data_IF_558331360044
#
_entry.id   IF_558331360044
#
_cell.length_a   1.000
_cell.length_b   1.000
_cell.length_c   1.000
_cell.angle_alpha   90.00
_cell.angle_beta   90.00
_cell.angle_gamma   90.00
#
_symmetry.space_group_name_H-M   'P 1'
#
loop_
_entity.id
_entity.type
_entity.pdbx_description
1 polymer ?
#
# COMPACT_ATOMS: atom_id res chain seq x y z
N UNK A 1 -10.50 -9.75 23.70
CA UNK A 1 -8.96 -9.15 23.54
C UNK A 1 -8.65 -7.40 24.39
N UNK A 2 -9.89 -6.64 24.41
CA UNK A 2 -9.98 -5.63 25.81
C UNK A 2 -9.61 -6.51 26.99
N UNK A 3 -8.15 -5.68 27.95
CA UNK A 3 -7.62 -6.06 28.87
C UNK A 3 -6.44 -7.04 29.10
N UNK A 4 -6.10 -8.11 27.88
CA UNK A 4 -4.72 -8.85 28.13
C UNK A 4 -3.52 -8.79 27.02
N UNK A 5 -3.89 -8.02 26.10
CA UNK A 5 -2.61 -7.57 25.48
C UNK A 5 -2.23 -5.84 25.19
N UNK A 6 -3.36 -4.98 25.56
CA UNK A 6 -3.05 -3.61 25.91
C UNK A 6 -3.84 -3.21 28.04
N UNK A 7 -2.88 -2.26 28.16
CA UNK A 7 -3.09 -1.77 29.39
C UNK A 7 -3.52 -0.75 29.54
N UNK A 8 -4.06 -0.13 28.43
CA UNK A 8 -4.47 1.20 28.87
C UNK A 8 -5.11 1.93 27.19
N UNK A 9 -6.68 0.66 26.59
CA UNK A 9 -6.88 0.96 25.28
C UNK A 9 -7.68 2.26 25.57
N UNK A 10 -8.33 2.91 24.31
CA UNK A 10 -9.32 4.35 24.42
C UNK A 10 -10.46 3.39 24.55
N UNK A 11 -11.71 3.70 25.09
CA UNK A 11 -12.75 3.04 25.31
C UNK A 11 -13.21 2.90 23.96
N UNK A 12 -13.76 2.06 23.48
CA UNK A 12 -14.21 2.04 22.12
C UNK A 12 -15.82 2.89 22.12
N UNK A 13 -16.42 2.52 22.95
CA UNK A 13 -17.72 3.37 22.95
C UNK A 13 -17.61 4.97 22.73
N UNK A 14 -16.22 5.75 23.45
CA UNK A 14 -16.33 7.50 23.13
C UNK A 14 -16.14 7.02 22.34
N UNK A 15 -14.87 6.90 21.66
CA UNK A 15 -14.82 7.21 20.23
C UNK A 15 -15.71 6.69 19.01
N UNK A 16 -16.70 5.83 19.40
CA UNK A 16 -17.54 5.64 18.42
C UNK A 16 -18.76 6.95 18.91
N UNK A 17 -19.35 7.55 19.95
CA UNK A 17 -19.48 8.68 20.14
C UNK A 17 -19.04 9.72 19.31
N UNK A 18 -17.75 9.97 19.21
CA UNK A 18 -17.34 10.93 18.49
C UNK A 18 -17.78 11.15 16.80
N UNK A 19 -17.77 9.84 16.80
CA UNK A 19 -17.94 9.68 14.59
C UNK A 19 -19.54 9.54 14.90
N UNK A 20 -20.35 9.24 15.65
CA UNK A 20 -21.68 9.60 15.20
C UNK A 20 -22.37 11.02 15.31
N UNK A 21 -21.38 11.80 16.31
CA UNK A 21 -21.56 13.39 16.09
C UNK A 21 -20.90 14.25 15.21
N UNK A 22 -19.68 13.77 14.64
CA UNK A 22 -18.71 14.62 13.82
C UNK A 22 -18.59 13.83 12.19
N UNK A 23 -19.11 13.22 11.96
CA UNK A 23 -18.88 12.53 10.69
C UNK A 23 -19.58 11.58 9.72
N UNK A 24 -19.93 12.09 8.81
CA UNK A 24 -20.80 11.47 7.73
C UNK A 24 -20.48 10.67 6.89
N UNK A 25 -21.02 10.21 5.79
CA UNK A 25 -20.79 8.92 4.91
C UNK A 25 -19.35 9.42 4.15
N UNK A 26 -19.06 8.58 3.88
CA UNK A 26 -17.48 8.81 3.07
C UNK A 26 -16.44 9.38 4.06
N UNK A 27 -16.25 10.04 5.10
CA UNK A 27 -15.87 10.35 6.09
C UNK A 27 -14.57 9.97 5.90
N UNK A 28 -13.17 10.41 6.43
CA UNK A 28 -11.75 9.87 6.86
C UNK A 28 -11.52 10.31 7.66
N UNK A 29 -11.59 9.02 8.91
CA UNK A 29 -10.99 8.84 9.90
C UNK A 29 -9.65 9.01 10.63
N UNK A 30 -8.72 9.63 10.64
CA UNK A 30 -7.26 9.74 10.70
C UNK A 30 -7.12 9.84 12.51
N UNK A 31 -5.74 8.58 12.56
CA UNK A 31 -5.11 8.06 14.00
C UNK A 31 -3.97 8.08 14.22
N UNK A 32 -2.88 9.02 14.21
CA UNK A 32 -1.44 8.76 13.99
C UNK A 32 -1.21 8.18 15.56
N UNK A 33 -1.81 8.05 16.35
CA UNK A 33 -1.42 7.07 17.42
C UNK A 33 -2.40 6.19 17.62
N UNK A 34 -2.38 4.99 17.13
CA UNK A 34 -3.32 4.32 16.52
C UNK A 34 -3.24 3.26 17.96
N UNK A 35 -2.07 2.77 18.71
CA UNK A 35 -2.38 2.05 19.63
C UNK A 35 -2.82 0.67 19.66
N UNK A 36 -4.15 0.14 20.27
CA UNK A 36 -4.62 -0.91 20.38
C UNK A 36 -5.76 -0.87 18.78
N UNK A 37 -5.52 0.11 18.28
CA UNK A 37 -6.63 0.01 16.95
C UNK A 37 -7.90 0.11 17.06
N UNK A 38 -8.20 1.06 18.46
CA UNK A 38 -9.54 1.37 18.73
C UNK A 38 -10.19 2.25 18.11
N UNK A 39 -9.79 2.88 16.94
CA UNK A 39 -10.42 3.78 15.93
C UNK A 39 -11.04 3.09 14.91
N UNK A 40 -10.22 2.26 14.85
CA UNK A 40 -11.19 1.70 13.61
C UNK A 40 -12.26 0.70 13.82
N UNK A 41 -12.11 -0.03 15.23
CA UNK A 41 -12.97 -0.71 15.93
C UNK A 41 -14.18 -0.22 15.91
N UNK A 42 -14.19 1.33 16.51
CA UNK A 42 -15.07 2.47 16.27
C UNK A 42 -15.96 2.42 15.02
N UNK A 43 -14.74 2.58 14.26
CA UNK A 43 -15.52 3.42 12.49
C UNK A 43 -16.43 1.95 12.18
N UNK A 44 -15.99 0.99 12.39
CA UNK A 44 -16.75 -0.49 11.92
C UNK A 44 -18.21 -0.70 12.34
N UNK A 45 -17.79 -0.35 14.33
CA UNK A 45 -19.07 -0.48 14.43
C UNK A 45 -20.12 0.58 14.48
N UNK A 46 -20.00 1.92 13.92
CA UNK A 46 -20.40 3.18 13.41
C UNK A 46 -21.28 2.58 12.49
N UNK A 47 -20.47 2.46 11.30
CA UNK A 47 -20.81 2.40 10.00
C UNK A 47 -21.59 1.15 9.69
N UNK A 48 -21.77 0.32 10.19
CA UNK A 48 -23.03 -1.08 11.12
C UNK A 48 -23.95 -0.51 11.37
N UNK A 49 -23.60 0.54 11.86
CA UNK A 49 -25.42 0.82 12.92
C UNK A 49 -25.82 1.75 12.11
N UNK A 50 -25.48 3.13 11.56
CA UNK A 50 -25.84 3.86 10.89
C UNK A 50 -26.23 3.88 9.32
N UNK A 51 -25.44 2.50 8.64
CA UNK A 51 -25.39 2.36 7.47
C UNK A 51 -24.33 3.33 6.89
N UNK A 52 -23.45 3.75 7.22
CA UNK A 52 -22.57 4.91 6.57
C UNK A 52 -21.16 4.21 6.40
N UNK A 53 -20.75 4.74 4.85
CA UNK A 53 -19.78 3.80 4.84
C UNK A 53 -18.20 4.90 5.04
N UNK A 54 -17.52 5.34 6.48
CA UNK A 54 -16.96 5.85 6.94
C UNK A 54 -15.48 5.03 6.51
N UNK A 55 -14.39 5.82 5.98
CA UNK A 55 -12.81 5.27 5.91
C UNK A 55 -12.11 5.78 7.26
N UNK A 56 -11.28 4.88 7.22
CA UNK A 56 -9.94 5.43 8.35
C UNK A 56 -8.63 4.97 7.76
N UNK A 57 -7.64 5.98 8.50
CA UNK A 57 -6.40 5.86 8.57
C UNK A 57 -5.76 5.91 9.58
N UNK A 58 -5.00 4.59 10.22
CA UNK A 58 -4.54 4.59 11.53
C UNK A 58 -3.16 4.44 11.13
N UNK A 59 -2.08 5.05 11.83
CA UNK A 59 -0.42 5.01 11.52
C UNK A 59 0.04 4.33 13.09
N UNK A 60 0.93 3.31 13.39
CA UNK A 60 1.08 2.93 14.24
C UNK A 60 3.09 2.81 14.22
N UNK A 61 4.03 3.19 15.30
CA UNK A 61 4.81 2.87 15.02
C UNK A 61 5.12 0.98 15.45
N UNK A 62 6.02 0.15 14.77
CA UNK A 62 6.14 -0.94 14.85
C UNK A 62 7.16 -1.09 16.40
N UNK A 63 6.73 -0.31 17.68
CA UNK A 63 7.76 -0.48 18.61
C UNK A 63 7.78 -2.23 19.51
N UNK A 64 8.71 -2.56 19.63
CA UNK A 64 8.79 -3.78 20.00
C UNK A 64 8.48 -4.72 21.82
N UNK A 65 7.67 -5.16 21.57
CA UNK A 65 7.76 -5.84 22.77
C UNK A 65 8.23 -6.41 23.57
N UNK A 66 8.43 -6.33 24.67
CA UNK A 66 9.74 -6.50 25.36
C UNK A 66 8.87 -7.93 26.52
N UNK A 67 9.46 -9.42 26.64
CA UNK A 67 8.65 -10.26 26.87
C UNK A 67 8.46 -10.90 28.70
N UNK A 68 10.11 -10.33 29.18
CA UNK A 68 10.27 -10.14 30.44
C UNK A 68 9.59 -9.09 31.24
N UNK A 69 9.09 -7.94 30.45
CA UNK A 69 8.34 -6.36 30.63
C UNK A 69 7.23 -7.50 31.12
N UNK A 70 6.52 -7.63 32.65
CA UNK A 70 5.37 -7.86 32.83
C UNK A 70 3.88 -7.25 32.65
N UNK A 71 3.82 -6.11 32.19
CA UNK A 71 2.93 -5.42 31.45
C UNK A 71 2.86 -5.34 29.77
N UNK A 72 3.96 -6.15 29.15
CA UNK A 72 4.32 -6.28 28.07
C UNK A 72 4.38 -8.06 27.44
N UNK A 73 4.67 -8.70 28.69
CA UNK A 73 4.69 -10.42 28.52
C UNK A 73 3.56 -10.90 27.74
N UNK A 74 2.57 -10.73 27.97
CA UNK A 74 1.10 -11.41 27.75
C UNK A 74 0.75 -10.97 26.23
N UNK A 75 1.23 -9.52 25.51
CA UNK A 75 1.18 -8.92 24.26
C UNK A 75 2.17 -9.57 23.57
N UNK A 76 3.84 -10.13 23.83
CA UNK A 76 4.48 -10.60 22.99
C UNK A 76 3.82 -11.73 23.09
N UNK A 77 3.49 -12.77 24.14
CA UNK A 77 3.28 -14.11 24.16
C UNK A 77 2.16 -14.24 22.77
N UNK A 78 1.19 -13.52 22.73
CA UNK A 78 0.48 -13.02 21.71
C UNK A 78 1.13 -13.28 20.53
N UNK A 79 1.77 -12.17 20.16
CA UNK A 79 2.54 -12.23 19.01
C UNK A 79 3.15 -13.69 18.52
N UNK A 80 3.59 -14.17 19.72
CA UNK A 80 4.53 -15.28 19.04
C UNK A 80 3.41 -16.80 18.92
N UNK A 81 2.76 -16.78 19.40
CA UNK A 81 1.07 -17.47 19.13
C UNK A 81 0.95 -17.57 17.73
N UNK A 82 0.39 -15.85 17.35
CA UNK A 82 0.36 -15.83 15.83
C UNK A 82 1.01 -15.29 15.14
N UNK A 83 2.41 -16.09 15.44
CA UNK A 83 3.89 -16.33 14.66
C UNK A 83 3.90 -15.03 14.08
N UNK A 84 3.74 -14.11 14.57
CA UNK A 84 4.15 -12.43 14.18
C UNK A 84 5.15 -11.74 14.79
N UNK A 85 6.08 -10.77 13.86
CA UNK A 85 7.10 -10.47 14.55
C UNK A 85 6.13 -9.29 16.38
N UNK A 86 7.34 -9.56 17.55
CA UNK A 86 6.73 -8.98 18.83
C UNK A 86 6.52 -7.51 18.74
N UNK A 87 5.70 -6.83 18.18
CA UNK A 87 5.59 -5.28 17.88
C UNK A 87 4.47 -5.11 18.27
N UNK A 88 3.97 -3.66 18.75
CA UNK A 88 2.46 -3.40 18.72
C UNK A 88 1.36 -3.04 17.63
N UNK A 89 2.28 -2.72 16.37
CA UNK A 89 1.55 -2.78 14.80
C UNK A 89 0.90 -4.03 14.61
N UNK A 90 1.76 -5.37 14.90
CA UNK A 90 0.93 -6.33 14.81
C UNK A 90 -0.37 -6.69 15.72
N UNK A 91 -0.26 -6.11 16.81
CA UNK A 91 -1.29 -6.53 18.00
C UNK A 91 -2.44 -5.47 17.00
N UNK A 92 -2.11 -4.25 17.05
CA UNK A 92 -3.21 -3.22 16.46
C UNK A 92 -3.97 -3.88 15.25
N UNK A 93 -3.09 -4.48 14.64
CA UNK A 93 -3.56 -5.07 13.31
C UNK A 93 -4.72 -6.33 13.54
N UNK A 94 -4.25 -7.09 14.65
CA UNK A 94 -5.19 -8.62 15.20
C UNK A 94 -6.04 -8.18 15.34
N UNK A 95 -6.01 -6.83 16.21
CA UNK A 95 -7.42 -6.02 16.56
C UNK A 95 -8.66 -5.82 15.64
N UNK A 96 -7.97 -5.06 14.48
CA UNK A 96 -8.44 -4.81 13.27
C UNK A 96 -9.68 -5.63 12.86
N UNK A 97 -8.72 -6.86 12.59
CA UNK A 97 -9.34 -7.95 11.92
C UNK A 97 -10.36 -9.24 12.61
N UNK A 98 -9.91 -8.96 13.99
CA UNK A 98 -10.86 -9.32 14.68
C UNK A 98 -12.18 -8.91 15.08
N UNK A 99 -12.24 -7.17 15.12
CA UNK A 99 -13.51 -6.44 14.97
C UNK A 99 -14.08 -6.40 13.47
N UNK A 100 -13.62 -6.51 13.16
CA UNK A 100 -14.33 -6.56 11.59
C UNK A 100 -15.01 -7.41 11.28
N UNK A 101 -14.09 -8.95 11.76
CA UNK A 101 -15.55 -10.21 11.84
C UNK A 101 -16.25 -10.18 12.66
N UNK A 102 -16.19 -9.69 13.65
CA UNK A 102 -17.42 -9.88 14.54
C UNK A 102 -18.48 -9.21 14.17
N UNK A 103 -18.45 -7.61 13.48
CA UNK A 103 -19.07 -7.00 13.05
C UNK A 103 -19.88 -7.83 12.15
N UNK A 104 -19.48 -8.44 10.99
CA UNK A 104 -20.05 -9.18 10.20
C UNK A 104 -20.24 -10.29 10.77
N UNK A 105 -20.03 -10.53 11.47
CA UNK A 105 -20.68 -11.93 12.44
C UNK A 105 -22.63 -11.67 12.79
N UNK A 106 -22.55 -9.99 13.05
CA UNK A 106 -23.52 -9.32 13.63
C UNK A 106 -24.42 -9.15 13.21
N UNK A 107 -25.66 -8.39 14.00
CA UNK A 107 -26.94 -7.29 13.19
C UNK A 107 -25.95 -6.61 12.32
N UNK A 108 -26.23 -6.09 11.19
CA UNK A 108 -25.54 -4.50 10.28
C UNK A 108 -26.98 -4.34 9.73
N UNK A 109 -26.57 -2.88 9.34
CA UNK A 109 -27.32 -1.97 9.25
C UNK A 109 -27.82 -2.48 7.24
N UNK A 110 -29.09 -2.56 6.90
CA UNK A 110 -29.48 -3.11 5.31
C UNK A 110 -28.13 -2.36 4.66
N UNK A 111 -28.36 -1.07 4.21
CA UNK A 111 -27.44 -0.62 3.28
C UNK A 111 -26.51 -0.50 3.59
N UNK A 112 -25.60 -0.95 4.70
CA UNK A 112 -24.15 -0.97 4.51
C UNK A 112 -23.36 -1.92 3.89
N UNK A 113 -22.29 -1.50 3.36
CA UNK A 113 -21.58 -2.27 2.39
C UNK A 113 -20.81 -3.39 2.95
N UNK A 114 -20.63 -3.79 4.18
CA UNK A 114 -19.96 -4.81 5.08
C UNK A 114 -18.40 -4.36 4.90
N UNK A 115 -18.02 -3.42 4.51
CA UNK A 115 -16.44 -3.35 4.13
C UNK A 115 -15.91 -3.49 5.24
N UNK A 116 -15.13 -4.27 5.76
CA UNK A 116 -14.11 -4.26 6.85
C UNK A 116 -12.66 -4.85 6.40
N UNK A 117 -12.17 -4.49 5.18
CA UNK A 117 -11.49 -5.17 4.69
C UNK A 117 -10.10 -3.47 5.24
N UNK A 118 -8.77 -3.18 5.41
CA UNK A 118 -8.17 -2.51 5.45
C UNK A 118 -6.79 -2.97 4.52
N UNK A 119 -6.35 -2.25 4.10
CA UNK A 119 -4.48 -2.02 3.10
C UNK A 119 -3.43 -1.67 4.69
N UNK A 120 -2.64 -2.54 4.37
CA UNK A 120 -1.44 -2.25 5.78
C UNK A 120 0.02 -1.54 4.65
N UNK A 121 0.80 -1.09 5.11
CA UNK A 121 1.67 -0.41 4.10
C UNK A 121 2.60 0.07 5.10
N UNK A 122 3.67 -0.06 5.27
CA UNK A 122 5.29 0.12 5.37
C UNK A 122 5.94 1.39 5.19
N UNK A 123 6.46 1.81 5.88
CA UNK A 123 7.10 3.03 5.00
C UNK A 123 8.62 2.48 5.70
N UNK A 124 9.33 2.38 4.53
CA UNK A 124 10.98 1.84 4.04
C UNK A 124 11.77 2.80 3.69
N UNK A 125 13.02 2.74 3.70
CA UNK A 125 14.43 3.60 2.53
C UNK A 125 13.65 3.84 1.35
N UNK A 126 14.34 4.77 0.54
CA UNK A 126 14.29 4.88 -0.89
C UNK A 126 14.44 3.70 -1.81
N UNK A 127 13.12 3.13 -2.87
CA UNK A 127 13.49 2.38 -3.72
C UNK A 127 14.90 2.61 -4.63
N UNK A 128 15.26 3.73 -4.83
CA UNK A 128 16.53 4.09 -5.66
C UNK A 128 17.96 3.90 -5.04
N UNK A 129 18.27 3.35 -5.54
CA UNK A 129 19.86 3.41 -4.80
C UNK A 129 20.73 5.03 -4.48
N UNK A 130 21.37 4.82 -3.36
CA UNK A 130 22.07 6.20 -3.03
C UNK A 130 23.38 6.60 -3.90
N UNK A 131 22.94 7.27 -4.76
CA UNK A 131 23.98 7.90 -5.32
C UNK A 131 24.74 9.05 -4.79
N UNK A 132 25.44 8.82 -4.03
CA UNK A 132 26.20 9.71 -2.85
C UNK A 132 27.83 9.68 -3.24
N UNK A 133 28.02 9.67 -4.33
CA UNK A 133 29.74 10.00 -4.42
C UNK A 133 29.92 11.21 -5.58
N UNK A 134 31.66 11.79 -5.03
CA UNK A 134 32.04 13.04 -5.87
C UNK A 134 32.62 12.48 -7.03
N UNK A 135 32.88 12.79 -8.11
CA UNK A 135 32.88 12.78 -9.44
C UNK A 135 34.52 12.01 -9.44
N UNK A 136 35.37 12.64 -8.08
CA UNK A 136 36.92 11.75 -7.55
C UNK A 136 37.39 10.69 -7.37
N UNK A 137 35.97 9.93 -6.40
CA UNK A 137 35.93 8.61 -5.99
C UNK A 137 35.48 7.68 -6.74
N UNK A 138 34.84 7.77 -8.22
CA UNK A 138 34.45 7.22 -9.22
C UNK A 138 35.30 6.12 -9.21
N UNK A 139 35.52 4.70 -9.24
CA UNK A 139 36.12 3.73 -10.34
C UNK A 139 35.79 3.16 -11.19
N UNK A 140 36.25 2.57 -12.13
CA UNK A 140 36.19 2.10 -13.43
C UNK A 140 34.92 0.63 -12.67
N UNK A 141 35.36 -0.44 -11.90
CA UNK A 141 34.41 -0.93 -11.46
C UNK A 141 33.36 -0.81 -10.87
N UNK A 142 33.07 0.33 -10.32
CA UNK A 142 31.51 0.94 -10.10
C UNK A 142 30.25 1.45 -11.11
N UNK A 143 31.22 1.65 -11.91
CA UNK A 143 30.23 1.28 -13.69
C UNK A 143 28.92 0.56 -13.89
N UNK A 144 29.33 -0.83 -13.24
CA UNK A 144 28.27 -2.05 -13.45
C UNK A 144 27.48 -1.89 -12.54
N UNK A 145 27.65 -1.38 -11.46
CA UNK A 145 26.63 -1.45 -10.61
C UNK A 145 25.43 0.25 -10.21
N UNK A 146 25.94 0.91 -11.48
CA UNK A 146 25.32 2.11 -11.93
C UNK A 146 24.35 1.77 -12.90
N UNK A 147 24.19 1.03 -13.53
CA UNK A 147 23.16 0.37 -14.37
C UNK A 147 21.56 0.24 -14.21
N UNK A 148 21.73 0.12 -12.69
CA UNK A 148 20.45 0.10 -12.24
C UNK A 148 20.87 1.03 -10.66
N UNK A 149 19.34 1.54 -11.17
CA UNK A 149 19.16 2.67 -10.14
C UNK A 149 17.84 2.43 -8.95
N UNK A 150 17.48 0.77 -9.68
CA UNK A 150 16.58 0.56 -8.40
C UNK A 150 17.79 -0.61 -7.56
N UNK A 151 17.01 -0.43 -5.99
CA UNK A 151 17.77 -1.48 -5.27
C UNK A 151 17.46 -2.61 -5.24
N UNK A 152 18.33 -4.00 -5.20
CA UNK A 152 17.94 -5.32 -5.84
C UNK A 152 16.74 -6.07 -4.66
N UNK A 153 16.54 -5.85 -3.92
CA UNK A 153 16.00 -5.99 -2.60
C UNK A 153 14.14 -5.78 -2.57
N UNK A 154 14.13 -4.37 -3.65
CA UNK A 154 12.92 -4.12 -4.05
C UNK A 154 12.19 -4.82 -4.86
N UNK A 155 10.65 -4.89 -4.56
CA UNK A 155 9.84 -5.45 -5.01
C UNK A 155 9.36 -4.59 -6.17
N UNK A 156 8.17 -5.39 -7.61
CA UNK A 156 7.53 -4.57 -8.12
C UNK A 156 6.27 -3.83 -7.90
N UNK A 157 5.83 -4.31 -6.78
CA UNK A 157 4.80 -3.52 -5.61
C UNK A 157 5.38 -2.67 -4.89
N UNK A 158 6.29 -2.37 -5.01
CA UNK A 158 7.14 -1.43 -4.13
C UNK A 158 7.87 -0.39 -4.52
N UNK A 159 7.87 -0.53 -5.84
CA UNK A 159 7.63 0.82 -7.17
C UNK A 159 6.58 1.01 -7.87
N UNK A 160 5.79 -0.30 -7.41
CA UNK A 160 4.23 0.86 -7.99
C UNK A 160 3.18 1.76 -6.32
N UNK A 161 3.93 1.28 -5.86
CA UNK A 161 3.36 2.45 -4.45
C UNK A 161 3.78 3.64 -4.22
N UNK A 162 5.52 3.25 -4.53
CA UNK A 162 6.23 4.96 -4.57
C UNK A 162 5.03 6.12 -5.88
N UNK A 163 5.46 4.76 -7.18
CA UNK A 163 4.79 5.79 -8.27
C UNK A 163 2.90 6.38 -7.92
N UNK A 164 1.95 5.97 -7.30
CA UNK A 164 0.99 5.41 -6.32
C UNK A 164 1.06 7.49 -5.68
N UNK A 165 1.78 7.40 -4.80
CA UNK A 165 2.30 8.52 -3.91
C UNK A 165 2.92 9.68 -4.29
N UNK A 166 4.23 9.60 -5.59
CA UNK A 166 4.65 10.27 -5.82
C UNK A 166 3.53 11.14 -7.25
N UNK A 167 2.40 10.60 -7.86
CA UNK A 167 1.14 10.75 -8.86
C UNK A 167 0.54 11.35 -8.07
N UNK A 168 0.06 11.26 -6.41
CA UNK A 168 -0.80 11.60 -6.27
C UNK A 168 -2.35 10.63 -6.39
N UNK A 169 -1.77 9.36 -6.41
CA UNK A 169 -3.16 8.52 -6.95
C UNK A 169 -3.84 8.08 -5.81
N UNK A 170 -4.43 7.79 -5.65
CA UNK A 170 -5.29 7.07 -4.57
C UNK A 170 -5.10 5.63 -3.82
N UNK A 171 -4.35 5.56 -2.88
CA UNK A 171 -3.87 4.10 -2.08
C UNK A 171 -4.83 3.41 -1.97
N UNK A 172 -5.90 3.79 -2.05
CA UNK A 172 -7.13 3.04 -1.96
C UNK A 172 -8.02 2.19 -3.23
N UNK A 173 -7.01 2.40 -4.26
CA UNK A 173 -7.64 2.27 -5.49
C UNK A 173 -7.25 0.84 -5.89
N UNK A 174 -8.38 0.06 -6.58
CA UNK A 174 -8.11 -1.38 -7.00
C UNK A 174 -7.04 -1.61 -8.02
N UNK A 175 -6.34 -2.68 -7.34
CA UNK A 175 -4.83 -2.73 -8.66
C UNK A 175 -5.18 -4.52 -8.77
N UNK A 176 -5.32 -4.51 -9.94
CA UNK A 176 -5.31 -5.87 -10.63
C UNK A 176 -3.94 -5.97 -11.70
N UNK A 177 -3.74 -7.72 -11.05
CA UNK A 177 -2.28 -7.89 -11.77
C UNK A 177 -2.49 -8.80 -12.48
N UNK A 178 -1.96 -8.62 -14.05
CA UNK A 178 -2.17 -9.37 -15.20
C UNK A 178 -0.56 -9.44 -15.70
N UNK A 179 -0.46 -10.99 -16.70
CA UNK A 179 0.64 -11.13 -17.43
C UNK A 179 0.08 -11.36 -18.85
N UNK A 180 1.04 -10.12 -19.23
CA UNK A 180 0.56 -9.63 -20.96
C UNK A 180 1.95 -9.78 -21.20
N UNK A 181 2.29 -10.93 -22.40
CA UNK A 181 3.16 -10.96 -22.85
C UNK A 181 4.30 -11.78 -22.04
N UNK A 182 4.00 -12.49 -21.32
CA UNK A 182 5.07 -12.95 -19.80
C UNK A 182 5.29 -12.01 -19.00
N UNK A 183 5.18 -10.77 -18.64
CA UNK A 183 5.46 -9.72 -17.91
C UNK A 183 4.49 -9.54 -16.87
N UNK A 184 4.73 -8.80 -15.77
CA UNK A 184 3.39 -8.92 -14.39
C UNK A 184 3.70 -7.24 -14.69
N UNK A 185 1.89 -7.03 -15.44
CA UNK A 185 1.73 -5.80 -15.59
C UNK A 185 0.36 -5.13 -14.35
N UNK A 186 0.41 -4.14 -13.50
CA UNK A 186 -0.27 -3.32 -12.90
C UNK A 186 -1.16 -2.84 -13.77
N UNK A 187 -2.60 -2.49 -13.27
CA UNK A 187 -3.93 -2.01 -13.96
C UNK A 187 -4.42 -1.56 -12.34
N UNK A 188 -4.28 0.03 -12.46
CA UNK A 188 -5.07 0.42 -11.44
C UNK A 188 -5.90 1.56 -11.80
N UNK A 189 -7.15 1.50 -11.06
CA UNK A 189 -8.28 2.36 -11.50
C UNK A 189 -8.81 2.04 -12.44
N UNK A 190 -8.76 0.45 -12.94
CA UNK A 190 -9.14 0.42 -14.78
C UNK A 190 -7.99 0.21 -15.02
N UNK A 191 -7.90 1.59 -16.04
CA UNK A 191 -6.98 1.81 -17.00
C UNK A 191 -6.00 3.29 -16.44
N UNK A 192 -6.60 3.97 -15.36
CA UNK A 192 -5.77 5.32 -14.81
C UNK A 192 -4.15 5.44 -15.33
N UNK A 193 -3.91 3.78 -14.13
CA UNK A 193 -2.66 3.91 -14.30
C UNK A 193 -2.30 2.65 -14.50
N UNK A 194 -1.26 2.23 -15.62
CA UNK A 194 -0.47 1.06 -16.17
C UNK A 194 1.20 0.76 -15.53
N UNK A 195 1.41 -0.34 -14.72
CA UNK A 195 2.71 -0.26 -14.78
C UNK A 195 3.33 -1.47 -14.88
N UNK A 196 4.51 -1.50 -15.40
CA UNK A 196 5.21 -2.83 -16.05
C UNK A 196 6.80 -2.51 -15.53
N UNK A 197 7.29 -3.12 -14.30
CA UNK A 197 8.53 -3.24 -13.59
C UNK A 197 9.54 -4.20 -13.98
N UNK A 198 8.79 -5.48 -14.73
CA UNK A 198 9.50 -6.01 -15.55
C UNK A 198 10.66 -5.64 -16.58
N UNK A 199 11.59 -6.68 -16.20
CA UNK A 199 12.91 -6.24 -17.73
C UNK A 199 12.83 -7.34 -18.56
N UNK A 200 13.08 -7.02 -19.79
CA UNK A 200 13.02 -7.17 -21.18
C UNK A 200 11.02 -6.73 -22.01
N UNK A 201 10.97 -5.36 -21.91
CA UNK A 201 10.44 -5.00 -22.31
C UNK A 201 10.41 -4.63 -24.04
N UNK A 202 9.71 -5.69 -24.70
CA UNK A 202 9.38 -5.47 -26.05
C UNK A 202 8.66 -4.69 -26.80
N UNK A 203 8.60 -4.33 -28.55
CA UNK A 203 7.98 -3.56 -29.05
C UNK A 203 6.14 -3.94 -28.91
N UNK A 204 5.94 -4.99 -29.07
CA UNK A 204 5.09 -6.24 -28.86
C UNK A 204 4.20 -5.91 -27.46
N UNK A 205 4.49 -5.76 -26.52
CA UNK A 205 3.91 -5.86 -25.08
C UNK A 205 4.22 -4.31 -25.23
N UNK A 206 4.71 -2.63 -25.43
CA UNK A 206 4.30 -1.67 -25.22
C UNK A 206 3.17 -1.53 -26.31
N UNK A 207 2.87 -1.86 -27.71
CA UNK A 207 1.77 -1.93 -28.35
C UNK A 207 0.38 -1.84 -28.04
N UNK A 208 0.51 -3.24 -27.42
CA UNK A 208 -0.55 -4.14 -26.19
C UNK A 208 -0.87 -3.15 -25.02
N UNK A 209 -0.13 -2.62 -24.16
CA UNK A 209 -0.79 -1.86 -23.44
C UNK A 209 -0.76 -0.22 -23.79
N UNK A 210 -0.19 -0.09 -25.21
CA UNK A 210 -1.30 1.18 -26.02
C UNK A 210 -2.32 1.03 -26.34
N UNK A 211 -3.00 -0.35 -26.45
CA UNK A 211 -4.14 -0.34 -27.03
C UNK A 211 -5.16 -0.73 -26.00
N UNK A 212 -4.49 -0.17 -24.56
CA UNK A 212 -5.77 -0.29 -23.06
C UNK A 212 -5.86 0.93 -23.56
N UNK A 213 -5.78 2.12 -23.91
CA UNK A 213 -5.57 3.52 -23.53
C UNK A 213 -5.40 3.99 -22.65
N UNK A 214 -4.44 4.11 -21.60
CA UNK A 214 -4.17 4.42 -20.36
C UNK A 214 -3.81 5.85 -20.40
N UNK A 215 -4.76 6.49 -19.09
CA UNK A 215 -4.24 7.90 -18.86
C UNK A 215 -2.81 7.66 -18.57
N UNK A 216 -2.68 7.13 -18.05
CA UNK A 216 -0.97 7.37 -17.51
C UNK A 216 0.01 5.72 -17.53
N UNK A 217 1.14 5.78 -17.89
CA UNK A 217 1.78 4.40 -18.43
C UNK A 217 2.77 4.45 -17.70
N UNK A 218 3.99 3.77 -16.66
CA UNK A 218 4.82 3.71 -16.70
C UNK A 218 5.35 2.30 -16.35
N UNK A 219 6.83 2.43 -16.89
CA UNK A 219 8.16 1.42 -16.94
C UNK A 219 9.48 1.81 -15.99
N UNK A 220 10.26 0.97 -16.46
CA UNK A 220 11.23 0.82 -15.47
C UNK A 220 11.84 1.37 -17.05
N UNK A 221 13.03 1.96 -16.42
CA UNK A 221 14.11 2.90 -17.49
C UNK A 221 15.35 1.75 -17.71
N UNK A 222 15.80 0.98 -16.86
CA UNK A 222 16.52 -0.11 -17.36
C UNK A 222 15.56 -1.96 -17.81
N UNK A 223 14.21 -1.22 -18.19
CA UNK A 223 13.27 -2.31 -18.10
C UNK A 223 13.12 -3.12 -19.89
N UNK A 224 14.06 -1.70 -20.96
CA UNK A 224 13.59 -2.42 -22.45
C UNK A 224 14.08 -3.20 -22.75
N UNK A 225 14.20 -3.61 -23.95
CA UNK A 225 14.90 -4.92 -24.33
C UNK A 225 16.41 -3.79 -25.17
N UNK A 226 15.97 -2.64 -25.53
CA UNK A 226 16.60 -1.88 -26.17
C UNK A 226 16.40 -0.63 -26.02
N UNK A 227 17.64 0.46 -26.08
CA UNK A 227 17.79 2.08 -26.44
C UNK A 227 16.39 2.40 -27.57
N UNK A 228 16.63 2.04 -28.77
CA UNK A 228 15.80 1.95 -29.79
C UNK A 228 14.35 1.61 -29.29
N UNK A 229 14.10 0.67 -28.40
CA UNK A 229 12.54 0.34 -27.79
C UNK A 229 12.07 1.21 -26.82
N UNK A 230 13.01 1.76 -26.08
CA UNK A 230 12.94 3.03 -25.37
C UNK A 230 12.86 4.29 -25.92
N UNK A 231 12.79 4.33 -26.96
CA UNK A 231 13.55 5.71 -27.81
C UNK A 231 11.82 5.86 -28.22
N UNK A 232 11.65 4.24 -28.96
CA UNK A 232 10.04 4.21 -29.62
C UNK A 232 8.76 4.31 -28.81
N UNK A 233 8.57 3.72 -27.72
CA UNK A 233 7.59 3.60 -26.70
C UNK A 233 6.60 4.87 -26.37
N UNK A 234 7.85 6.23 -26.86
CA UNK A 234 6.85 7.47 -26.43
C UNK A 234 6.15 7.69 -28.17
N UNK A 235 6.49 7.16 -28.96
CA UNK A 235 6.00 7.39 -30.09
C UNK A 235 4.68 6.49 -30.33
N UNK A 236 4.77 5.23 -30.33
CA UNK A 236 3.78 4.00 -30.11
C UNK A 236 2.07 4.68 -29.23
N UNK A 237 2.55 5.63 -28.04
CA UNK A 237 1.67 6.22 -27.33
C UNK A 237 1.29 6.92 -27.89
N UNK A 238 2.08 7.92 -28.43
CA UNK A 238 1.23 8.89 -29.66
C UNK A 238 1.12 8.94 -30.58
N UNK A 239 1.13 7.24 -31.34
CA UNK A 239 0.36 6.90 -32.25
C UNK A 239 -1.28 6.59 -31.72
N UNK A 240 -1.02 5.30 -30.74
CA UNK A 240 -2.05 4.74 -30.18
C UNK A 240 -3.23 4.78 -29.31
N UNK A 241 -2.65 5.95 -28.45
CA UNK A 241 -2.92 6.16 -26.88
C UNK A 241 -2.48 7.99 -27.37
N UNK A 242 -2.69 9.25 -27.85
CA UNK A 242 -2.62 10.22 -27.96
C UNK A 242 -2.32 11.01 -26.29
N UNK A 243 -3.19 10.60 -25.90
CA UNK A 243 -3.61 11.20 -24.12
C UNK A 243 -2.96 10.62 -23.42
N UNK A 244 -1.98 9.32 -23.89
CA UNK A 244 -1.65 8.95 -22.38
C UNK A 244 -0.20 9.50 -22.24
N UNK A 245 0.06 9.97 -20.50
CA UNK A 245 1.74 10.02 -19.93
C UNK A 245 2.42 8.99 -20.10
N UNK A 246 3.31 9.10 -20.52
CA UNK A 246 4.74 8.27 -20.64
C UNK A 246 5.56 8.36 -19.78
N UNK A 247 5.74 8.06 -18.63
CA UNK A 247 6.88 7.59 -17.80
C UNK A 247 8.01 6.84 -17.78
N UNK A 248 9.76 6.48 -17.66
CA UNK A 248 10.45 5.84 -17.28
C UNK A 248 10.80 5.66 -15.93
N UNK A 249 10.99 5.18 -15.50
CA UNK A 249 11.87 5.32 -13.85
C UNK A 249 13.31 4.34 -13.41
#
# INVERSE_FOLDING_TARGET
MGGVAFTFPKPTALIQLFLEQLTEENDIVMDFFAGSGTTADAVFRQSSLDGKSRQFILVQLPEALDRENSAQGAAAELCDKLGVARNIAELSKERIRRAGKRIIEGETHPDWNRDVGFRVLKVDTSNMKDVYYRPDELKQSDLLDMVDNVKEDRTAEDLLFQVLVDWGVDLTLPIRRETVQGKTVFFVDDNALVACFDRGISENLVKELAGHEPLRVVFRDNGFVSDAVKINVTQIFRQLSPSTEVKAI
#
